data_IF_140802428574
#
_entry.id   IF_140802428574
#
_cell.length_a   1.000
_cell.length_b   1.000
_cell.length_c   1.000
_cell.angle_alpha   90.00
_cell.angle_beta   90.00
_cell.angle_gamma   90.00
#
_symmetry.space_group_name_H-M   'P 1'
#
loop_
_entity.id
_entity.type
_entity.pdbx_description
1 polymer ?
#
# COMPACT_ATOMS: atom_id res chain seq x y z
N UNK A 1 -25.17 3.56 25.74
CA UNK A 1 -23.88 3.50 26.66
C UNK A 1 -23.12 2.84 26.37
N UNK A 2 -22.81 2.41 25.40
CA UNK A 2 -21.71 1.20 25.01
C UNK A 2 -20.22 1.28 25.42
N UNK A 3 -19.89 1.55 26.37
CA UNK A 3 -18.72 1.80 26.66
C UNK A 3 -17.84 0.67 26.10
N UNK A 4 -17.10 0.36 25.51
CA UNK A 4 -15.78 -0.96 25.14
C UNK A 4 -15.31 -0.69 26.10
N UNK A 5 -15.71 -1.96 27.43
CA UNK A 5 -14.62 -2.41 28.32
C UNK A 5 -14.63 -3.91 27.76
N UNK A 6 -12.91 -3.71 26.91
CA UNK A 6 -12.88 -4.53 26.48
C UNK A 6 -11.25 -3.96 25.84
N UNK A 7 -10.16 -4.60 26.25
CA UNK A 7 -8.89 -4.42 25.76
C UNK A 7 -9.13 -5.12 24.64
N UNK A 8 -9.58 -3.92 23.23
CA UNK A 8 -8.80 -4.69 21.76
C UNK A 8 -7.71 -4.81 21.53
N UNK A 9 -6.99 -6.74 21.45
CA UNK A 9 -6.22 -6.88 21.54
C UNK A 9 -6.22 -6.79 19.89
N UNK A 10 -6.31 -5.28 19.37
CA UNK A 10 -6.07 -5.08 17.87
C UNK A 10 -4.28 -5.62 17.67
N UNK A 11 -4.12 -6.15 17.06
CA UNK A 11 -2.37 -6.26 16.49
C UNK A 11 -2.24 -4.88 15.89
N UNK A 12 -0.57 -4.48 16.90
CA UNK A 12 -0.18 -3.64 16.90
C UNK A 12 -1.27 -1.71 17.04
N UNK A 13 -1.84 -2.05 17.83
CA UNK A 13 -2.59 -0.81 18.28
C UNK A 13 -2.26 -1.31 20.16
N UNK A 14 -1.63 -0.05 20.71
CA UNK A 14 -1.27 0.22 22.20
C UNK A 14 -2.28 1.26 22.55
N UNK A 15 -3.38 1.14 23.36
CA UNK A 15 -3.53 2.47 24.32
C UNK A 15 -3.21 3.27 25.14
N UNK A 16 -3.52 4.12 24.60
CA UNK A 16 -2.62 5.45 25.49
C UNK A 16 -3.47 6.37 26.05
N UNK A 17 -4.79 6.65 25.83
CA UNK A 17 -5.55 7.56 26.44
C UNK A 17 -6.96 7.25 26.58
N UNK A 18 -7.75 7.98 27.15
CA UNK A 18 -9.05 8.07 27.13
C UNK A 18 -9.81 9.60 26.96
N UNK A 19 -10.19 10.25 26.16
CA UNK A 19 -10.74 11.40 26.11
C UNK A 19 -12.26 12.01 25.76
N UNK A 20 -13.45 12.08 26.36
CA UNK A 20 -14.63 12.39 25.60
C UNK A 20 -15.36 10.52 25.65
N UNK A 21 -15.16 9.97 26.37
CA UNK A 21 -15.42 8.72 26.24
C UNK A 21 -15.19 7.54 25.01
N UNK A 22 -14.35 7.95 24.75
CA UNK A 22 -13.21 7.22 23.43
C UNK A 22 -11.89 6.91 23.72
N UNK A 23 -11.82 5.82 23.56
CA UNK A 23 -10.51 5.35 24.19
C UNK A 23 -9.62 5.74 22.57
N UNK A 24 -7.98 6.18 22.96
CA UNK A 24 -7.50 6.30 21.94
C UNK A 24 -6.39 5.38 21.63
N UNK A 25 -6.00 4.82 20.58
CA UNK A 25 -4.58 3.93 20.71
C UNK A 25 -3.36 4.36 19.38
N UNK A 26 -2.45 3.94 19.87
CA UNK A 26 -1.23 4.53 18.89
C UNK A 26 -1.34 2.66 18.12
N UNK A 27 -0.94 3.60 16.85
CA UNK A 27 -0.88 1.92 15.47
C UNK A 27 0.85 2.25 15.54
N UNK A 28 1.47 1.38 16.47
CA UNK A 28 2.65 0.77 16.32
C UNK A 28 3.13 0.83 14.38
N UNK A 29 2.31 0.05 13.80
CA UNK A 29 2.43 -0.46 12.04
C UNK A 29 1.58 0.47 11.48
N UNK A 30 1.30 1.92 11.90
CA UNK A 30 1.16 2.92 10.77
C UNK A 30 1.69 2.58 9.58
N UNK A 31 1.73 2.80 8.56
CA UNK A 31 2.28 3.14 7.09
C UNK A 31 1.72 4.62 6.21
N UNK A 32 3.13 5.44 6.40
CA UNK A 32 2.87 6.29 5.52
C UNK A 32 1.68 6.31 4.27
N UNK A 33 1.12 7.28 3.43
CA UNK A 33 0.69 7.65 2.34
C UNK A 33 1.68 6.84 1.41
N UNK A 34 1.43 6.59 0.40
CA UNK A 34 2.45 6.54 -0.64
C UNK A 34 3.85 5.42 -0.38
N UNK A 35 3.32 4.41 -1.22
CA UNK A 35 4.86 3.20 -0.55
C UNK A 35 5.07 2.07 -2.20
N UNK A 36 6.06 2.04 -2.84
CA UNK A 36 6.82 1.24 -3.54
C UNK A 36 6.66 -0.69 -2.55
N UNK A 37 6.92 -1.72 -3.25
CA UNK A 37 6.85 -3.40 -3.19
C UNK A 37 8.00 -3.64 -4.05
N UNK A 38 8.21 -4.67 -3.60
CA UNK A 38 9.39 -5.77 -4.54
C UNK A 38 9.00 -6.67 -4.98
N UNK A 39 7.65 -6.84 -4.24
CA UNK A 39 6.96 -8.28 -5.21
C UNK A 39 5.41 -8.19 -5.49
N UNK A 40 5.15 -8.82 -6.12
CA UNK A 40 3.68 -8.69 -7.04
C UNK A 40 3.08 -10.38 -6.76
N UNK A 41 1.41 -9.88 -6.96
CA UNK A 41 0.87 -11.20 -7.82
C UNK A 41 -0.46 -10.74 -8.27
N UNK A 42 -0.77 -11.31 -9.70
CA UNK A 42 -1.98 -11.18 -9.98
C UNK A 42 -3.15 -11.40 -9.34
N UNK A 43 -4.41 -11.05 -9.73
CA UNK A 43 -5.39 -10.90 -8.76
C UNK A 43 -5.88 -12.65 -8.98
N UNK A 44 -5.83 -12.97 -9.94
CA UNK A 44 -6.10 -14.49 -9.81
C UNK A 44 -4.93 -15.62 -8.75
N UNK A 45 -3.79 -14.92 -9.22
CA UNK A 45 -3.08 -15.44 -8.43
C UNK A 45 -2.99 -15.30 -6.69
N UNK A 46 -3.35 -13.93 -6.39
CA UNK A 46 -3.53 -13.59 -4.95
C UNK A 46 -4.25 -14.61 -4.33
N UNK A 47 -5.97 -14.63 -5.06
CA UNK A 47 -6.97 -15.02 -4.45
C UNK A 47 -6.85 -16.51 -4.24
N UNK A 48 -6.01 -16.98 -5.37
CA UNK A 48 -5.43 -18.74 -5.15
C UNK A 48 -4.70 -19.12 -3.58
N UNK A 49 -3.60 -18.21 -3.32
CA UNK A 49 -2.96 -18.14 -2.59
C UNK A 49 -3.89 -18.12 -1.18
N UNK A 50 -4.81 -16.80 -0.85
CA UNK A 50 -5.36 -16.43 0.03
C UNK A 50 -6.64 -16.87 0.31
N UNK A 51 -6.89 -17.11 1.24
CA UNK A 51 -8.70 -17.38 1.39
C UNK A 51 -8.80 -15.80 2.19
N UNK A 52 -10.23 -15.29 1.98
CA UNK A 52 -10.70 -14.05 2.31
C UNK A 52 -9.89 -13.03 3.86
N UNK A 53 -10.16 -13.71 4.96
CA UNK A 53 -9.71 -13.72 6.11
C UNK A 53 -8.12 -13.42 5.89
N UNK A 54 -7.09 -13.97 5.10
CA UNK A 54 -5.70 -13.73 5.16
C UNK A 54 -5.52 -12.58 4.26
N UNK A 55 -6.31 -12.49 3.83
CA UNK A 55 -5.82 -11.17 2.44
C UNK A 55 -5.32 -10.10 2.48
N UNK A 56 -6.67 -9.35 3.36
CA UNK A 56 -5.76 -7.96 4.40
C UNK A 56 -4.15 -7.83 4.80
N UNK A 57 -4.33 -8.73 5.60
CA UNK A 57 -2.93 -9.21 6.11
C UNK A 57 -1.54 -9.02 4.84
N UNK A 58 -1.93 -9.48 4.04
CA UNK A 58 -1.12 -10.28 2.95
C UNK A 58 -0.47 -8.94 1.86
N UNK A 59 -1.71 -7.68 2.26
CA UNK A 59 -1.55 -6.41 1.25
C UNK A 59 -0.36 -5.76 1.58
N UNK A 60 0.17 -5.99 2.72
CA UNK A 60 1.43 -5.05 2.71
C UNK A 60 2.57 -5.96 2.17
N UNK A 61 2.41 -7.12 2.24
CA UNK A 61 3.40 -7.72 1.56
C UNK A 61 3.52 -8.15 -0.47
N UNK A 62 2.56 -7.74 -0.69
CA UNK A 62 2.38 -7.95 -2.38
C UNK A 62 1.20 -6.56 -2.62
N UNK A 63 1.63 -6.30 -3.81
CA UNK A 63 0.47 -5.09 -4.53
C UNK A 63 0.38 -6.20 -5.10
N UNK A 64 -0.96 -6.38 -5.32
CA UNK A 64 -2.10 -6.94 -6.55
C UNK A 64 -2.02 -6.15 -7.53
N UNK A 65 -2.46 -6.93 -8.94
CA UNK A 65 -2.27 -6.15 -9.99
C UNK A 65 -3.28 -7.19 -11.04
N UNK A 66 -3.81 -6.36 -12.31
CA UNK A 66 -4.82 -7.01 -12.86
C UNK A 66 -4.22 -7.98 -13.85
N UNK A 67 -4.02 -8.81 -13.98
CA UNK A 67 -3.59 -10.68 -14.61
C UNK A 67 -2.62 -10.10 -16.03
N UNK A 68 -3.69 -8.98 -16.87
CA UNK A 68 -3.34 -9.14 -18.08
C UNK A 68 -2.07 -7.84 -17.84
N UNK A 69 -1.96 -7.24 -17.22
CA UNK A 69 -0.50 -6.40 -16.50
C UNK A 69 0.32 -6.81 -15.83
N UNK A 70 0.45 -8.26 -15.79
CA UNK A 70 1.77 -8.70 -14.87
C UNK A 70 2.80 -8.37 -16.06
N UNK A 71 3.19 -8.74 -17.13
CA UNK A 71 4.20 -8.90 -17.74
C UNK A 71 4.66 -7.40 -17.46
N UNK A 72 3.70 -6.26 -17.63
CA UNK A 72 4.38 -4.64 -17.21
C UNK A 72 5.06 -4.85 -15.79
N UNK A 73 4.37 -5.26 -14.71
CA UNK A 73 4.44 -5.19 -13.84
C UNK A 73 5.90 -5.53 -12.91
N UNK A 74 6.14 -7.07 -14.05
CA UNK A 74 7.51 -7.25 -13.77
C UNK A 74 8.87 -6.90 -14.44
N UNK A 75 8.73 -5.86 -14.97
CA UNK A 75 9.73 -4.90 -15.61
C UNK A 75 9.97 -4.15 -13.79
N UNK A 76 9.45 -3.93 -12.87
CA UNK A 76 9.32 -2.88 -11.29
C UNK A 76 10.07 -4.14 -10.27
N UNK A 77 8.92 -5.43 -10.68
CA UNK A 77 9.00 -6.28 -9.18
C UNK A 77 9.07 -7.67 -9.35
N UNK A 78 9.25 -8.76 -8.61
CA UNK A 78 9.50 -9.80 -8.56
C UNK A 78 7.84 -10.52 -8.73
N UNK A 79 7.55 -11.05 -9.46
CA UNK A 79 6.03 -11.86 -9.36
C UNK A 79 6.14 -13.21 -8.28
N UNK A 80 5.03 -13.37 -7.81
CA UNK A 80 4.87 -14.14 -6.85
C UNK A 80 3.38 -15.17 -7.40
N UNK A 81 4.14 -16.51 -7.31
CA UNK A 81 3.21 -17.67 -7.75
C UNK A 81 2.60 -18.17 -6.79
N UNK A 82 0.98 -18.64 -6.80
CA UNK A 82 0.48 -19.57 -5.58
C UNK A 82 1.51 -20.30 -4.34
N UNK A 83 2.16 -21.38 -5.37
CA UNK A 83 2.68 -22.42 -4.78
C UNK A 83 4.53 -21.92 -4.91
N UNK A 84 5.00 -20.86 -5.12
CA UNK A 84 5.93 -20.56 -5.18
C UNK A 84 6.00 -19.22 -3.49
N UNK A 85 4.99 -18.92 -3.09
CA UNK A 85 4.33 -18.18 -2.05
C UNK A 85 5.06 -19.03 -0.65
N UNK A 86 6.25 -18.73 -0.33
CA UNK A 86 6.29 -19.16 1.26
C UNK A 86 5.86 -18.17 2.75
N UNK A 87 5.23 -17.43 2.29
CA UNK A 87 4.70 -16.54 3.11
C UNK A 87 3.43 -16.90 3.59
N UNK A 88 3.36 -17.09 5.02
CA UNK A 88 2.11 -17.50 5.57
C UNK A 88 1.45 -16.24 6.20
N UNK A 89 0.10 -16.25 5.51
CA UNK A 89 -0.36 -15.16 6.82
C UNK A 89 -0.65 -14.82 7.69
N UNK A 90 0.08 -14.39 8.57
CA UNK A 90 0.40 -14.03 9.71
C UNK A 90 0.81 -12.76 10.54
N UNK A 91 0.98 -12.68 11.66
CA UNK A 91 1.43 -11.98 12.50
C UNK A 91 3.01 -11.12 12.28
N UNK A 92 3.54 -12.38 12.10
CA UNK A 92 5.11 -12.18 11.89
C UNK A 92 5.09 -11.73 10.48
N UNK A 93 4.43 -12.17 9.65
CA UNK A 93 4.64 -11.83 7.88
C UNK A 93 4.08 -10.43 7.71
N UNK A 94 2.97 -10.05 8.34
CA UNK A 94 2.56 -8.43 8.74
C UNK A 94 3.48 -7.60 9.50
N UNK A 95 3.96 -7.99 10.48
CA UNK A 95 5.18 -6.92 10.56
C UNK A 95 5.96 -7.03 9.85
N UNK A 96 6.74 -7.68 9.80
CA UNK A 96 8.07 -7.77 8.92
C UNK A 96 7.52 -6.98 7.35
N UNK A 97 6.13 -7.09 6.84
CA UNK A 97 5.97 -6.78 5.42
C UNK A 97 5.82 -4.90 5.38
N UNK A 98 5.04 -4.70 7.39
CA UNK A 98 5.07 -3.19 6.94
C UNK A 98 6.04 -2.61 7.26
N UNK A 99 7.62 -3.23 8.32
CA UNK A 99 8.37 -2.52 8.57
C UNK A 99 9.31 -2.61 6.91
N UNK A 100 9.26 -3.40 6.17
CA UNK A 100 9.94 -3.42 4.91
C UNK A 100 9.59 -2.46 3.76
N UNK A 101 7.56 -2.16 4.22
CA UNK A 101 7.34 -0.78 3.67
C UNK A 101 7.54 0.28 3.72
N UNK A 102 7.74 0.59 5.10
CA UNK A 102 8.43 1.40 5.71
C UNK A 102 9.52 2.14 5.04
N UNK A 103 10.76 1.07 4.71
CA UNK A 103 11.62 1.64 3.57
C UNK A 103 11.54 1.74 2.79
N UNK A 104 10.48 2.20 1.97
CA UNK A 104 10.08 2.27 0.70
C UNK A 104 8.67 3.25 0.57
N UNK A 105 8.85 4.52 1.68
CA UNK A 105 7.58 4.80 1.79
C UNK A 105 7.68 6.69 1.11
N UNK A 106 6.80 7.23 1.13
CA UNK A 106 7.11 8.36 0.76
C UNK A 106 7.49 9.08 1.86
N UNK A 107 8.23 10.43 1.68
CA UNK A 107 9.03 10.80 2.78
C UNK A 107 8.14 12.21 2.99
N UNK A 108 7.31 13.11 1.87
CA UNK A 108 6.50 13.97 2.03
C UNK A 108 5.06 13.80 1.60
N UNK A 109 4.12 13.93 2.33
CA UNK A 109 2.89 13.74 1.52
C UNK A 109 1.94 14.95 1.83
N UNK A 110 1.43 15.70 1.19
CA UNK A 110 0.92 17.07 1.47
C UNK A 110 -0.87 16.80 0.39
N UNK A 111 -2.14 16.84 1.28
CA UNK A 111 -3.39 16.53 0.72
C UNK A 111 -4.12 17.62 0.63
N UNK A 112 -4.55 18.23 -0.32
CA UNK A 112 -5.51 19.42 -0.26
C UNK A 112 -7.12 18.57 -0.97
N UNK A 113 -7.85 19.79 -1.17
CA UNK A 113 -9.08 19.15 -2.04
C UNK A 113 -9.08 18.90 -3.54
N UNK A 114 -8.13 19.21 -4.02
CA UNK A 114 -8.15 19.25 -5.27
C UNK A 114 -7.09 18.08 -5.94
N UNK A 115 -6.64 17.20 -4.74
CA UNK A 115 -5.76 16.18 -5.11
C UNK A 115 -4.70 16.08 -4.07
N UNK A 116 -3.54 15.47 -4.32
CA UNK A 116 -2.41 15.15 -3.29
C UNK A 116 -0.83 15.38 -3.87
N UNK A 117 0.25 15.83 -3.93
CA UNK A 117 1.38 15.86 -3.87
C UNK A 117 2.31 14.97 -2.81
N UNK A 118 3.22 13.99 -2.83
CA UNK A 118 3.95 13.27 -2.42
C UNK A 118 5.37 12.74 -3.36
N UNK A 119 6.78 12.94 -2.21
CA UNK A 119 8.36 12.97 -2.71
C UNK A 119 8.34 11.50 -1.96
N UNK A 120 8.80 10.60 -3.28
CA UNK A 120 9.61 9.45 -2.51
C UNK A 120 11.25 9.35 -3.81
N UNK A 121 11.64 8.43 -3.09
CA UNK A 121 13.39 8.08 -3.76
C UNK A 121 13.67 7.21 -3.80
N UNK A 122 13.46 6.83 -5.17
CA UNK A 122 13.45 4.88 -5.17
C UNK A 122 15.49 4.61 -5.93
N UNK A 123 15.68 3.74 -5.35
CA UNK A 123 16.63 2.74 -5.97
C UNK A 123 16.77 2.34 -7.65
N UNK A 124 15.55 2.03 -7.92
CA UNK A 124 15.07 1.33 -9.28
C UNK A 124 14.03 2.38 -9.85
N UNK A 125 13.46 2.15 -11.03
CA UNK A 125 12.27 2.52 -11.41
C UNK A 125 11.69 1.57 -10.80
N UNK A 126 10.06 2.07 -9.94
CA UNK A 126 9.07 1.16 -9.56
C UNK A 126 7.46 1.68 -9.87
N UNK A 127 6.72 0.83 -9.08
CA UNK A 127 4.97 1.55 -9.01
C UNK A 127 4.81 1.99 -7.44
N UNK A 128 4.52 3.37 -7.25
CA UNK A 128 4.30 3.99 -5.69
C UNK A 128 2.66 3.77 -5.79
N UNK A 129 2.05 3.13 -4.75
CA UNK A 129 0.85 2.86 -4.43
C UNK A 129 0.59 3.95 -3.25
N UNK A 130 -0.74 4.24 -3.64
CA UNK A 130 -0.94 5.13 -2.62
C UNK A 130 -2.50 4.59 -2.25
N UNK A 131 -3.00 4.50 -0.75
CA UNK A 131 -4.00 3.67 -0.51
C UNK A 131 -5.35 4.94 -0.51
N UNK A 132 -6.14 5.74 -2.09
CA UNK A 132 -6.47 6.24 -2.21
C UNK A 132 -7.42 5.64 -3.41
N UNK A 133 -8.62 5.88 -3.52
CA UNK A 133 -9.61 5.18 -4.40
C UNK A 133 -9.43 5.26 -5.71
N UNK A 134 -9.20 4.12 -6.52
CA UNK A 134 -9.51 4.28 -7.92
C UNK A 134 -10.38 4.86 -8.91
N UNK A 135 -10.60 6.15 -9.68
CA UNK A 135 -11.42 6.45 -10.34
C UNK A 135 -10.98 7.09 -11.95
N UNK A 136 -12.49 5.90 -12.98
CA UNK A 136 -11.57 5.99 -14.31
C UNK A 136 -11.10 7.10 -15.08
N UNK A 137 -12.07 8.30 -14.37
CA UNK A 137 -11.72 9.59 -15.05
C UNK A 137 -11.49 10.39 -13.93
N UNK A 138 -11.18 10.26 -12.88
CA UNK A 138 -11.50 11.08 -11.67
C UNK A 138 -9.92 11.85 -11.41
N UNK A 139 -8.71 11.06 -12.08
CA UNK A 139 -7.65 11.49 -11.70
C UNK A 139 -6.82 11.72 -12.91
N UNK A 140 -5.72 12.51 -12.43
CA UNK A 140 -4.26 12.64 -13.32
C UNK A 140 -3.26 12.45 -12.60
N UNK A 141 -2.19 12.03 -13.02
CA UNK A 141 -0.70 12.40 -12.61
C UNK A 141 0.30 12.83 -13.14
N UNK A 142 1.40 13.31 -12.40
CA UNK A 142 2.65 14.05 -12.68
C UNK A 142 3.44 13.30 -12.30
N UNK A 143 4.92 13.10 -12.66
CA UNK A 143 6.06 12.76 -12.20
C UNK A 143 6.94 13.10 -12.44
N UNK A 144 7.71 14.35 -11.81
CA UNK A 144 8.72 15.56 -12.06
C UNK A 144 8.31 16.57 -13.36
N UNK A 145 6.71 16.59 -13.22
CA UNK A 145 6.11 17.59 -14.09
C UNK A 145 5.62 16.69 -15.19
N UNK A 146 6.27 15.39 -15.67
CA UNK A 146 5.49 14.87 -16.83
C UNK A 146 4.74 13.86 -16.18
N UNK A 147 3.83 14.23 -17.56
CA UNK A 147 1.98 12.71 -17.16
C UNK A 147 2.83 11.43 -17.03
N UNK A 148 1.72 11.08 -16.21
CA UNK A 148 2.21 9.59 -15.93
C UNK A 148 0.66 8.44 -15.98
N UNK A 149 0.41 7.53 -16.67
CA UNK A 149 -0.47 6.69 -16.76
C UNK A 149 -1.17 6.35 -14.81
N UNK A 150 -2.21 7.01 -14.34
CA UNK A 150 -2.90 6.65 -13.11
C UNK A 150 -3.18 5.01 -13.56
N UNK A 151 -2.17 4.03 -12.90
CA UNK A 151 -2.95 2.64 -12.56
C UNK A 151 -3.23 2.30 -11.68
N UNK A 152 -4.41 1.17 -11.86
CA UNK A 152 -5.77 0.57 -10.79
C UNK A 152 -4.58 -0.36 -10.08
N UNK A 153 -4.31 -0.57 -8.83
CA UNK A 153 -3.61 -1.80 -8.28
C UNK A 153 -4.32 -2.14 -6.76
N UNK A 154 -4.32 -3.16 -5.83
CA UNK A 154 -4.82 -3.78 -4.87
C UNK A 154 -6.33 -3.21 -4.65
N UNK A 155 -6.70 -4.04 -5.83
CA UNK A 155 -8.66 -3.85 -6.11
C UNK A 155 -9.16 -2.48 -6.38
N UNK A 156 -8.82 -1.54 -6.29
CA UNK A 156 -8.94 -0.37 -6.22
C UNK A 156 -8.03 1.25 -6.36
N UNK A 157 -7.02 0.75 -6.31
CA UNK A 157 -6.19 2.04 -5.39
C UNK A 157 -5.52 2.38 -6.55
N UNK A 158 -5.25 3.95 -6.25
CA UNK A 158 -4.46 4.41 -7.56
C UNK A 158 -2.56 4.25 -7.27
N UNK A 159 -2.00 4.31 -8.04
CA UNK A 159 -0.56 3.78 -8.06
C UNK A 159 0.17 4.31 -9.43
N UNK A 160 1.16 4.84 -9.35
CA UNK A 160 2.11 5.85 -10.66
C UNK A 160 3.25 5.24 -11.01
N UNK A 161 3.82 4.56 -12.47
CA UNK A 161 5.19 4.74 -12.55
C UNK A 161 6.51 5.73 -11.85
N UNK A 162 7.69 5.59 -11.33
CA UNK A 162 8.46 6.52 -10.86
C UNK A 162 9.39 6.20 -11.20
N UNK A 163 10.54 6.67 -11.69
CA UNK A 163 12.01 6.52 -11.71
C UNK A 163 12.49 6.31 -10.57
N UNK A 164 13.95 5.79 -10.94
CA UNK A 164 15.01 6.16 -10.33
C UNK A 164 15.44 7.18 -9.57
N UNK A 165 16.03 7.27 -8.44
CA UNK A 165 16.57 8.85 -7.93
C UNK A 165 14.83 9.39 -7.26
N UNK A 166 15.49 10.38 -6.85
CA UNK A 166 14.21 11.44 -6.61
C UNK A 166 13.00 11.40 -7.42
N UNK A 167 12.09 11.24 -6.97
CA UNK A 167 10.66 11.27 -7.97
C UNK A 167 9.60 12.65 -6.60
N UNK A 168 9.20 13.59 -7.72
CA UNK A 168 7.86 14.56 -6.93
C UNK A 168 6.44 14.70 -7.93
N UNK A 169 5.53 13.90 -7.11
CA UNK A 169 4.51 13.57 -7.87
C UNK A 169 3.39 14.04 -7.38
N UNK A 170 2.24 14.80 -8.06
CA UNK A 170 1.19 15.38 -7.94
C UNK A 170 0.09 14.47 -8.41
N UNK A 171 -1.07 14.08 -8.05
CA UNK A 171 -2.56 13.97 -8.34
C UNK A 171 -3.57 14.83 -7.91
N UNK A 172 -4.15 15.41 -9.69
CA UNK A 172 -5.47 15.99 -9.54
C UNK A 172 -6.33 15.55 -10.12
#
# INVERSE_FOLDING_TARGET
KTVYEGKHDTLGFTYVDTQNNYNIYENEYFLPMGFAYTEFMTESDFERAYITNQRHSMLCKYIVVPDEKADYYSQFMTRVYPNASKARAGEETYKASVLERREMCCSEFDYSSYGFNAKITLDKPNVVLFSVPYEADGWTATVNGTEREVLRVTYGFVAVECGAGENDIEFS
#
